data_IF_769561020015
#
_entry.id   IF_769561020015
#
_cell.length_a   1.000
_cell.length_b   1.000
_cell.length_c   1.000
_cell.angle_alpha   90.00
_cell.angle_beta   90.00
_cell.angle_gamma   90.00
#
_symmetry.space_group_name_H-M   'P 1'
#
loop_
_entity.id
_entity.type
_entity.pdbx_description
1 polymer ?
#
# COMPACT_ATOMS: atom_id res chain seq x y z
N UNK A 1 -37.15 30.51 12.37
CA UNK A 1 -36.94 31.48 11.57
C UNK A 1 -37.95 32.19 11.84
N UNK A 2 -38.64 32.82 13.33
CA UNK A 2 -39.85 33.69 13.67
C UNK A 2 -39.58 35.01 13.15
N UNK A 3 -40.44 35.66 11.88
CA UNK A 3 -40.69 36.82 11.42
C UNK A 3 -41.72 37.48 12.21
N UNK A 4 -41.82 38.19 13.42
CA UNK A 4 -43.10 38.95 13.81
C UNK A 4 -44.22 38.59 13.72
N UNK A 5 -44.63 37.72 15.29
CA UNK A 5 -45.62 37.75 16.00
C UNK A 5 -46.67 36.64 15.15
N UNK A 6 -46.78 36.43 14.02
CA UNK A 6 -47.86 35.69 13.23
C UNK A 6 -47.79 34.06 13.38
N UNK A 7 -48.36 33.50 14.19
CA UNK A 7 -47.93 31.91 14.12
C UNK A 7 -48.54 31.15 13.20
N UNK A 8 -47.80 31.09 11.65
CA UNK A 8 -48.29 30.58 10.85
C UNK A 8 -48.94 28.91 10.72
N UNK A 9 -50.07 29.21 10.67
CA UNK A 9 -50.60 27.71 10.74
C UNK A 9 -50.35 26.59 10.08
N UNK A 10 -49.74 25.40 10.27
CA UNK A 10 -49.39 24.41 9.63
C UNK A 10 -49.87 23.93 7.68
N UNK A 11 -50.91 24.32 7.57
CA UNK A 11 -51.77 24.46 6.90
C UNK A 11 -51.35 25.44 5.53
N UNK A 12 -50.82 26.58 6.35
CA UNK A 12 -50.17 27.56 5.16
C UNK A 12 -48.63 27.75 4.82
N UNK A 13 -47.76 26.27 5.17
CA UNK A 13 -46.89 26.74 4.91
C UNK A 13 -46.42 25.53 3.52
N UNK A 14 -45.49 26.05 2.66
CA UNK A 14 -45.29 25.13 1.13
C UNK A 14 -45.31 23.83 1.94
N UNK A 15 -45.01 22.52 1.14
CA UNK A 15 -45.10 20.83 1.02
C UNK A 15 -43.47 21.00 1.60
N UNK A 16 -42.73 21.40 1.08
CA UNK A 16 -41.18 21.27 1.58
C UNK A 16 -41.08 21.75 2.93
N UNK A 17 -41.63 22.75 3.15
CA UNK A 17 -41.27 23.48 4.55
C UNK A 17 -42.61 22.47 5.70
N UNK A 18 -43.46 21.71 5.45
CA UNK A 18 -44.16 21.23 6.03
C UNK A 18 -43.30 19.95 5.80
N UNK A 19 -42.38 19.02 5.25
CA UNK A 19 -41.94 18.04 4.91
C UNK A 19 -40.84 18.39 6.33
N UNK A 20 -39.73 19.64 6.46
CA UNK A 20 -39.33 19.80 7.07
C UNK A 20 -39.51 19.91 8.79
N UNK A 21 -40.80 20.43 8.90
CA UNK A 21 -41.39 20.67 10.42
C UNK A 21 -41.79 19.15 10.87
N UNK A 22 -42.19 18.29 9.83
CA UNK A 22 -42.54 17.09 10.25
C UNK A 22 -40.94 16.30 10.81
N UNK A 23 -40.23 16.45 9.67
CA UNK A 23 -38.93 15.60 10.33
C UNK A 23 -38.37 16.20 11.68
N UNK A 24 -38.41 17.34 11.39
CA UNK A 24 -37.72 18.35 13.03
C UNK A 24 -39.20 17.40 14.43
N UNK A 25 -40.25 17.67 14.16
CA UNK A 25 -41.23 16.79 15.22
C UNK A 25 -40.85 15.38 15.55
N UNK A 26 -40.37 14.80 14.68
CA UNK A 26 -39.56 13.20 15.06
C UNK A 26 -38.47 13.17 15.15
N UNK A 27 -37.63 14.29 15.25
CA UNK A 27 -36.38 14.34 15.83
C UNK A 27 -36.92 15.11 17.71
N UNK A 28 -37.59 15.89 17.73
CA UNK A 28 -37.84 16.57 19.09
C UNK A 28 -38.35 15.39 19.97
N UNK A 29 -39.66 14.87 19.68
CA UNK A 29 -40.58 13.62 19.85
C UNK A 29 -39.23 12.84 20.37
N UNK A 30 -38.79 12.28 19.70
CA UNK A 30 -37.37 10.98 20.36
C UNK A 30 -36.43 12.12 21.08
N UNK A 31 -36.22 13.15 21.12
CA UNK A 31 -35.40 13.71 22.10
C UNK A 31 -35.95 14.02 23.51
N UNK A 32 -37.73 14.32 23.59
CA UNK A 32 -38.24 13.90 24.61
C UNK A 32 -38.16 12.51 24.89
N UNK A 33 -39.08 11.66 24.53
CA UNK A 33 -38.42 10.45 25.34
C UNK A 33 -37.71 10.26 26.21
N UNK A 34 -36.12 10.06 25.47
CA UNK A 34 -34.96 10.12 25.80
C UNK A 34 -34.62 11.26 26.97
N UNK A 35 -35.33 12.08 27.45
CA UNK A 35 -35.14 13.05 28.18
C UNK A 35 -35.84 12.62 29.61
N UNK A 36 -37.62 12.07 29.58
CA UNK A 36 -38.17 11.60 30.14
C UNK A 36 -37.66 10.07 31.03
N UNK A 37 -37.26 9.43 29.60
CA UNK A 37 -36.45 8.49 30.54
C UNK A 37 -35.10 8.32 31.08
N UNK A 38 -34.50 9.75 31.13
CA UNK A 38 -33.41 10.02 31.55
C UNK A 38 -33.83 10.64 33.34
N UNK A 39 -34.84 11.52 33.15
CA UNK A 39 -35.57 11.60 34.75
C UNK A 39 -36.20 10.94 34.97
N UNK A 40 -36.86 10.11 34.79
CA UNK A 40 -37.08 8.70 35.52
C UNK A 40 -36.01 7.75 36.05
N UNK A 41 -35.27 7.69 35.62
CA UNK A 41 -34.20 6.78 35.57
C UNK A 41 -33.24 7.76 37.57
N UNK A 42 -33.67 8.93 37.17
CA UNK A 42 -32.80 9.94 38.42
C UNK A 42 -33.93 10.39 39.58
N UNK A 43 -35.39 10.27 39.38
CA UNK A 43 -36.44 10.24 40.19
C UNK A 43 -36.72 8.98 41.41
N UNK A 44 -36.21 7.76 40.47
CA UNK A 44 -35.99 6.80 41.89
C UNK A 44 -35.39 7.24 42.78
N UNK A 45 -35.96 7.69 44.52
CA UNK A 45 -35.06 7.44 45.50
C UNK A 45 -34.63 6.19 45.47
N UNK A 46 -33.33 5.91 46.06
CA UNK A 46 -33.07 4.77 46.17
C UNK A 46 -33.41 4.55 47.58
N UNK A 47 -34.47 3.46 47.68
CA UNK A 47 -35.18 2.98 48.42
C UNK A 47 -35.12 1.35 48.86
N UNK A 48 -35.10 1.60 50.18
CA UNK A 48 -34.76 0.62 50.93
C UNK A 48 -34.48 -0.88 51.10
N UNK A 49 -34.29 -1.23 50.87
CA UNK A 49 -34.35 -3.31 50.39
C UNK A 49 -35.75 -3.72 51.17
N UNK A 50 -36.61 -3.45 51.35
CA UNK A 50 -37.75 -4.49 52.03
C UNK A 50 -38.18 -5.57 51.18
N UNK A 51 -37.81 -6.64 51.02
CA UNK A 51 -38.26 -7.99 50.32
C UNK A 51 -39.66 -8.08 50.62
N UNK A 52 -40.20 -8.45 49.24
CA UNK A 52 -41.39 -9.51 49.04
C UNK A 52 -41.55 -9.92 47.63
N UNK A 53 -41.35 -11.13 47.37
CA UNK A 53 -41.36 -11.95 46.21
C UNK A 53 -42.30 -11.65 45.14
N UNK A 54 -41.62 -11.42 44.01
CA UNK A 54 -42.74 -12.05 42.68
C UNK A 54 -42.44 -12.97 42.23
N UNK A 55 -43.17 -14.32 41.81
CA UNK A 55 -42.97 -15.15 40.73
C UNK A 55 -43.07 -14.58 39.48
N UNK A 56 -42.09 -13.87 38.93
CA UNK A 56 -42.08 -13.60 37.57
C UNK A 56 -41.70 -15.30 36.58
N UNK A 57 -42.33 -15.74 35.67
CA UNK A 57 -41.94 -16.80 35.14
C UNK A 57 -40.94 -16.48 34.20
N UNK A 58 -39.90 -17.04 33.79
CA UNK A 58 -38.57 -16.63 32.70
C UNK A 58 -39.00 -16.23 31.71
N UNK A 59 -38.93 -15.39 31.54
CA UNK A 59 -39.40 -14.46 30.14
C UNK A 59 -37.60 -14.96 29.46
N UNK A 60 -38.32 -15.86 28.50
CA UNK A 60 -36.56 -15.84 27.67
C UNK A 60 -35.99 -15.18 27.35
N UNK A 61 -34.64 -14.79 27.57
CA UNK A 61 -33.65 -14.00 27.64
C UNK A 61 -32.80 -14.08 26.74
N UNK A 62 -32.92 -15.26 25.81
CA UNK A 62 -31.96 -15.76 24.37
C UNK A 62 -32.50 -15.17 23.39
N UNK A 63 -32.76 -13.32 23.15
CA UNK A 63 -32.62 -12.82 22.11
C UNK A 63 -32.38 -11.28 21.91
N UNK A 64 -32.22 -10.46 22.98
CA UNK A 64 -31.62 -9.52 22.73
C UNK A 64 -30.41 -8.83 23.36
N UNK A 65 -29.35 -9.49 23.56
CA UNK A 65 -28.49 -9.52 25.07
C UNK A 65 -26.95 -9.15 23.39
N UNK A 66 -26.96 -10.04 22.48
CA UNK A 66 -25.67 -10.13 21.37
C UNK A 66 -25.77 -8.76 20.72
N UNK A 67 -26.48 -7.95 20.48
CA UNK A 67 -26.65 -6.73 18.82
C UNK A 67 -25.66 -5.23 19.92
N UNK A 68 -25.73 -5.69 21.27
CA UNK A 68 -25.22 -4.29 22.11
C UNK A 68 -23.55 -4.11 21.68
N UNK A 69 -22.83 -5.34 22.04
CA UNK A 69 -21.74 -5.24 21.93
C UNK A 69 -20.92 -5.30 20.81
N UNK A 70 -20.93 -5.33 19.77
CA UNK A 70 -20.98 -4.75 18.24
C UNK A 70 -20.76 -3.44 17.78
N UNK A 71 -21.52 -2.50 17.90
CA UNK A 71 -21.41 -1.13 17.71
C UNK A 71 -20.11 -0.14 18.39
N UNK A 72 -20.01 -0.34 19.65
CA UNK A 72 -19.09 0.18 20.55
C UNK A 72 -17.72 0.02 19.80
N UNK A 73 -17.82 -1.62 20.03
CA UNK A 73 -16.12 -1.78 19.33
C UNK A 73 -16.01 -1.56 17.69
N UNK A 74 -16.91 -1.56 17.20
CA UNK A 74 -16.89 -1.31 15.75
C UNK A 74 -16.33 0.17 15.58
N UNK A 75 -17.06 1.20 16.24
CA UNK A 75 -16.46 2.54 16.36
C UNK A 75 -15.28 2.78 16.95
N UNK A 76 -14.77 1.74 18.18
CA UNK A 76 -13.27 2.15 18.67
C UNK A 76 -12.77 1.46 17.27
N UNK A 77 -12.73 0.41 16.34
CA UNK A 77 -11.72 0.11 15.29
C UNK A 77 -11.64 1.29 13.61
N UNK A 78 -13.40 1.37 14.04
CA UNK A 78 -13.32 2.80 12.37
C UNK A 78 -12.42 3.89 13.16
N UNK A 79 -12.01 4.46 14.02
CA UNK A 79 -11.74 5.86 14.87
C UNK A 79 -9.83 5.61 14.57
N UNK A 80 -9.88 3.82 14.96
CA UNK A 80 -8.26 3.45 14.99
C UNK A 80 -7.75 3.32 13.68
N UNK A 81 -8.83 2.71 12.59
CA UNK A 81 -8.60 2.68 11.21
C UNK A 81 -7.76 4.48 10.78
N UNK A 82 -9.04 5.20 10.72
CA UNK A 82 -8.88 6.42 10.55
C UNK A 82 -7.59 7.37 11.05
N UNK A 83 -7.06 7.08 12.19
CA UNK A 83 -5.85 7.34 13.03
C UNK A 83 -4.64 7.06 12.55
N UNK A 84 -4.73 5.50 12.04
CA UNK A 84 -3.47 5.04 10.71
C UNK A 84 -3.66 5.52 9.75
N UNK A 85 -4.67 5.96 9.13
CA UNK A 85 -4.76 6.47 7.87
C UNK A 85 -4.41 7.99 7.86
N UNK A 86 -4.63 9.06 8.70
CA UNK A 86 -3.84 10.04 9.10
C UNK A 86 -2.63 9.92 9.11
N UNK A 87 -2.06 9.30 9.66
CA UNK A 87 -0.62 8.87 10.12
C UNK A 87 0.28 8.62 8.75
N UNK A 88 -0.60 7.24 7.92
CA UNK A 88 0.00 7.39 6.83
C UNK A 88 -0.04 8.68 5.89
N UNK A 89 -0.96 9.25 6.13
CA UNK A 89 -1.26 10.20 4.61
C UNK A 89 0.06 11.32 5.26
N UNK A 90 0.02 11.74 6.07
CA UNK A 90 1.39 12.46 7.09
C UNK A 90 2.51 12.30 6.89
N UNK A 91 3.10 10.67 6.85
CA UNK A 91 4.22 10.05 6.53
C UNK A 91 4.34 10.55 4.61
N UNK A 92 3.02 10.03 4.51
CA UNK A 92 3.40 10.43 2.77
C UNK A 92 3.93 11.72 2.12
N UNK A 93 3.15 12.56 2.42
CA UNK A 93 3.25 14.22 2.70
C UNK A 93 4.58 14.51 2.79
N UNK A 94 5.23 13.96 3.80
CA UNK A 94 6.94 14.32 4.93
C UNK A 94 7.81 13.81 3.43
N UNK A 95 7.71 12.43 2.79
CA UNK A 95 8.39 11.67 1.87
C UNK A 95 8.12 12.79 0.67
N UNK A 96 7.02 13.23 0.08
CA UNK A 96 6.93 13.24 -1.32
C UNK A 96 8.12 15.38 -0.99
N UNK A 97 7.70 15.66 0.42
CA UNK A 97 8.70 16.96 0.17
C UNK A 97 9.90 16.90 0.30
N UNK A 98 10.53 15.65 1.10
CA UNK A 98 11.58 15.35 0.77
C UNK A 98 11.94 15.17 -0.60
N UNK A 99 11.41 13.98 -1.18
CA UNK A 99 11.51 13.93 -2.59
C UNK A 99 11.78 15.51 -3.49
N UNK A 100 10.60 16.24 -3.13
CA UNK A 100 10.71 17.53 -3.99
C UNK A 100 12.24 17.95 -3.43
N UNK A 101 12.60 18.38 -2.38
CA UNK A 101 14.16 18.76 -1.99
C UNK A 101 15.18 18.15 -2.55
N UNK A 102 15.10 16.58 -2.91
CA UNK A 102 15.99 15.44 -3.49
C UNK A 102 16.12 15.90 -5.21
N UNK A 103 14.73 16.50 -5.73
CA UNK A 103 14.93 16.43 -7.03
C UNK A 103 15.45 18.27 -7.56
N UNK A 104 15.33 19.06 -6.52
CA UNK A 104 15.90 20.35 -6.76
C UNK A 104 17.36 20.46 -6.80
N UNK A 105 17.95 19.21 -5.72
CA UNK A 105 19.32 19.05 -5.33
C UNK A 105 20.07 18.14 -6.52
N UNK A 106 19.34 17.80 -6.83
CA UNK A 106 19.65 16.69 -8.31
C UNK A 106 19.96 17.51 -9.82
N UNK A 107 18.85 18.64 -9.38
CA UNK A 107 18.95 19.84 -10.80
C UNK A 107 19.84 20.71 -10.61
N UNK A 108 19.85 20.77 -9.26
CA UNK A 108 21.67 21.67 -9.59
C UNK A 108 22.89 21.32 -9.93
N UNK A 109 22.59 19.60 -9.88
CA UNK A 109 23.85 18.73 -10.11
C UNK A 109 23.46 18.59 -11.82
N UNK A 110 22.88 19.38 -12.45
CA UNK A 110 22.45 18.28 -13.89
C UNK A 110 23.97 19.07 -14.43
N UNK A 111 24.82 17.63 -14.91
CA UNK A 111 26.25 17.79 -15.65
C UNK A 111 25.38 18.44 -17.20
N UNK A 112 26.09 19.72 -17.00
CA UNK A 112 25.78 20.38 -18.28
C UNK A 112 25.92 19.77 -19.32
N UNK A 113 24.98 20.11 -20.30
CA UNK A 113 25.06 19.55 -21.48
C UNK A 113 26.58 19.80 -22.12
N UNK A 114 26.35 18.21 -22.86
CA UNK A 114 28.34 18.01 -23.46
C UNK A 114 28.35 19.72 -24.38
N UNK A 115 27.17 20.12 -24.75
CA UNK A 115 27.66 21.26 -26.20
C UNK A 115 27.57 22.77 -24.68
N UNK A 116 27.24 22.69 -23.73
CA UNK A 116 27.31 23.72 -22.82
C UNK A 116 28.68 23.49 -21.86
N UNK A 117 29.13 22.71 -21.74
CA UNK A 117 30.69 22.35 -21.37
C UNK A 117 31.72 22.75 -22.26
N UNK A 118 31.69 22.85 -23.43
CA UNK A 118 32.16 22.98 -24.66
C UNK A 118 32.02 24.46 -24.68
N UNK A 119 30.84 25.21 -24.49
CA UNK A 119 30.43 26.42 -24.51
C UNK A 119 31.80 27.11 -23.07
N UNK A 120 31.24 27.17 -22.38
CA UNK A 120 32.07 27.33 -21.26
C UNK A 120 33.42 26.98 -21.27
N UNK A 121 34.03 26.41 -21.73
CA UNK A 121 35.78 26.05 -22.04
C UNK A 121 35.92 27.11 -23.48
N UNK A 122 35.31 27.36 -24.20
CA UNK A 122 35.72 28.12 -25.28
C UNK A 122 35.42 29.31 -25.08
N UNK A 123 34.62 29.79 -23.92
CA UNK A 123 33.99 31.52 -23.82
C UNK A 123 33.55 31.95 -25.12
N UNK A 124 34.31 33.54 -25.38
CA UNK A 124 33.50 33.59 -26.28
C UNK A 124 34.67 33.57 -27.70
N UNK A 125 35.85 32.70 -27.53
CA UNK A 125 36.96 32.34 -28.22
C UNK A 125 36.45 31.74 -30.15
N UNK A 126 36.58 32.40 -30.82
CA UNK A 126 36.39 31.71 -32.28
C UNK A 126 37.66 30.55 -32.31
N UNK A 127 37.02 29.28 -32.72
CA UNK A 127 37.75 28.00 -32.56
C UNK A 127 36.93 27.25 -34.22
N UNK A 128 37.98 26.57 -34.75
CA UNK A 128 37.74 26.28 -35.97
C UNK A 128 36.92 24.84 -35.58
N UNK A 129 35.46 25.35 -36.94
CA UNK A 129 34.68 23.73 -36.55
C UNK A 129 34.67 22.34 -36.28
N UNK A 130 35.96 21.97 -36.42
CA UNK A 130 36.41 21.13 -36.50
C UNK A 130 37.11 20.29 -34.88
N UNK A 131 37.66 21.20 -34.31
CA UNK A 131 37.97 21.78 -32.83
C UNK A 131 36.59 21.29 -32.15
N UNK A 132 35.63 22.45 -32.16
CA UNK A 132 34.78 22.13 -31.52
C UNK A 132 34.03 20.56 -31.76
N UNK A 133 33.71 19.88 -32.95
CA UNK A 133 32.74 18.67 -33.28
C UNK A 133 33.67 17.97 -31.97
N UNK A 134 35.04 17.63 -32.23
CA UNK A 134 35.87 16.60 -31.41
C UNK A 134 35.80 17.10 -30.07
N UNK A 135 35.79 18.40 -29.56
CA UNK A 135 35.18 18.14 -28.27
C UNK A 135 33.95 18.08 -27.64
N UNK A 136 32.97 18.20 -28.54
CA UNK A 136 31.77 17.65 -28.26
C UNK A 136 31.53 16.41 -28.09
N UNK A 137 32.37 15.78 -29.42
CA UNK A 137 32.07 14.47 -29.17
C UNK A 137 32.92 13.45 -27.71
N UNK A 138 33.54 13.98 -27.58
CA UNK A 138 34.58 13.38 -26.55
C UNK A 138 33.69 14.38 -25.04
N UNK A 139 33.59 14.94 -25.16
CA UNK A 139 32.46 15.19 -23.70
C UNK A 139 30.99 14.41 -23.69
N UNK A 140 30.85 14.01 -24.92
CA UNK A 140 29.23 13.75 -24.95
C UNK A 140 29.80 11.66 -24.98
N UNK A 141 30.63 11.60 -25.88
CA UNK A 141 31.33 10.53 -25.40
C UNK A 141 31.68 10.05 -23.63
N UNK A 142 32.29 10.63 -22.95
CA UNK A 142 32.71 10.69 -21.70
C UNK A 142 31.30 10.70 -20.19
N UNK A 143 29.97 11.99 -21.18
CA UNK A 143 28.92 11.44 -20.33
C UNK A 143 28.48 10.38 -20.42
N UNK A 144 27.79 9.55 -21.12
CA UNK A 144 27.74 8.29 -22.08
C UNK A 144 28.40 7.15 -20.85
N UNK A 145 29.73 7.65 -20.65
CA UNK A 145 30.62 6.30 -19.54
C UNK A 145 30.31 6.50 -18.05
N UNK A 146 30.01 7.53 -17.94
CA UNK A 146 29.68 7.93 -16.52
C UNK A 146 28.18 7.91 -16.62
N UNK A 147 27.22 7.88 -16.74
CA UNK A 147 25.82 6.83 -17.03
C UNK A 147 25.93 5.87 -16.38
N UNK A 148 26.35 5.00 -17.75
CA UNK A 148 26.99 3.73 -17.37
C UNK A 148 27.06 3.32 -15.88
N UNK A 149 28.54 3.79 -15.55
CA UNK A 149 28.79 3.61 -14.43
C UNK A 149 28.53 3.84 -13.00
N UNK A 150 26.77 5.40 -13.11
CA UNK A 150 26.19 5.27 -12.37
C UNK A 150 24.85 4.22 -11.94
N UNK A 151 24.65 3.71 -13.36
CA UNK A 151 23.51 2.80 -13.21
C UNK A 151 24.37 1.32 -12.89
N UNK A 152 25.51 0.88 -13.14
CA UNK A 152 26.47 -0.38 -12.15
C UNK A 152 26.45 -0.08 -10.65
N UNK A 153 26.15 1.31 -10.27
CA UNK A 153 26.27 1.60 -8.75
C UNK A 153 25.39 1.45 -8.01
N UNK A 154 24.00 2.22 -8.53
CA UNK A 154 22.67 2.16 -8.34
C UNK A 154 21.85 0.48 -7.95
N UNK A 155 22.36 -0.38 -8.98
CA UNK A 155 21.96 -1.46 -8.49
C UNK A 155 22.42 -2.14 -7.52
N UNK A 156 23.77 -1.36 -7.41
CA UNK A 156 24.57 -2.12 -5.93
C UNK A 156 23.87 -1.90 -4.52
N UNK A 157 23.04 -0.68 -4.59
CA UNK A 157 22.52 0.18 -3.46
C UNK A 157 21.09 -0.19 -3.16
N UNK A 158 20.18 -0.74 -3.98
CA UNK A 158 18.69 -1.10 -3.61
C UNK A 158 18.98 -2.45 -2.68
N UNK A 159 18.74 -2.33 -1.47
CA UNK A 159 18.41 -3.60 -0.61
C UNK A 159 17.17 -3.86 -0.73
N UNK A 160 16.92 -4.07 -2.02
CA UNK A 160 15.39 -4.76 -2.38
C UNK A 160 15.56 -6.17 -1.85
N UNK A 161 15.03 -6.54 0.01
CA UNK A 161 14.11 -7.02 0.41
C UNK A 161 14.31 -8.75 -0.50
N UNK A 162 15.66 -9.30 0.12
CA UNK A 162 16.00 -10.60 -0.07
C UNK A 162 16.43 -10.72 -1.47
N UNK A 163 15.70 -10.13 -2.26
CA UNK A 163 15.31 -11.16 -3.53
C UNK A 163 15.91 -10.98 -4.71
N UNK A 164 17.38 -11.57 -4.60
CA UNK A 164 18.24 -11.16 -5.43
C UNK A 164 17.67 -11.81 -6.98
N UNK A 165 18.82 -11.82 -7.67
CA UNK A 165 18.53 -11.59 -8.70
C UNK A 165 18.31 -13.05 -9.71
N UNK A 166 18.21 -14.48 -9.11
CA UNK A 166 17.73 -15.23 -8.76
C UNK A 166 16.03 -15.60 -8.77
N UNK A 167 15.58 -14.47 -8.42
CA UNK A 167 13.88 -14.27 -8.19
C UNK A 167 13.51 -14.58 -10.28
N UNK A 168 14.54 -13.54 -10.92
CA UNK A 168 14.43 -13.72 -12.22
C UNK A 168 13.85 -14.68 -12.89
N UNK A 169 15.46 -15.97 -12.16
CA UNK A 169 14.82 -17.31 -13.23
C UNK A 169 13.89 -18.07 -12.76
N UNK A 170 13.72 -17.90 -11.26
CA UNK A 170 12.71 -19.10 -10.90
C UNK A 170 11.40 -18.94 -10.99
N UNK A 171 11.10 -17.21 -11.34
CA UNK A 171 10.01 -17.22 -11.72
C UNK A 171 9.63 -16.94 -13.47
N UNK A 172 10.49 -17.16 -14.21
CA UNK A 172 10.49 -17.43 -15.46
C UNK A 172 10.41 -19.18 -15.22
N UNK A 173 10.87 -19.75 -14.89
CA UNK A 173 10.69 -21.38 -14.42
C UNK A 173 9.24 -21.77 -14.21
N UNK A 174 8.80 -21.14 -13.21
CA UNK A 174 7.61 -21.04 -12.94
C UNK A 174 6.52 -20.80 -13.83
N UNK A 175 6.92 -19.73 -14.45
CA UNK A 175 5.37 -19.27 -15.23
C UNK A 175 5.56 -20.17 -16.63
N UNK A 176 6.82 -20.95 -17.15
CA UNK A 176 7.08 -21.67 -18.17
C UNK A 176 6.01 -23.38 -17.90
N UNK A 177 6.39 -23.74 -16.40
CA UNK A 177 5.87 -24.22 -16.36
C UNK A 177 4.38 -24.31 -15.74
N UNK A 178 3.80 -23.08 -15.25
CA UNK A 178 2.31 -23.45 -15.20
C UNK A 178 1.72 -22.69 -16.66
N UNK A 179 2.42 -22.47 -17.89
CA UNK A 179 2.27 -22.51 -19.25
C UNK A 179 1.97 -24.10 -19.86
N UNK A 180 2.65 -24.77 -19.37
CA UNK A 180 2.88 -26.39 -20.06
C UNK A 180 1.84 -26.78 -19.15
N UNK A 181 1.24 -26.48 -18.07
CA UNK A 181 0.24 -27.34 -17.73
C UNK A 181 -1.01 -26.57 -17.97
N UNK A 182 -1.20 -25.32 -18.08
CA UNK A 182 -2.85 -24.97 -18.93
C UNK A 182 -2.71 -25.55 -19.60
N UNK A 183 -1.47 -25.62 -20.92
CA UNK A 183 -1.62 -26.56 -22.03
C UNK A 183 -2.47 -27.57 -21.76
N UNK A 184 -2.48 -28.45 -20.67
CA UNK A 184 -2.49 -29.69 -20.55
C UNK A 184 -1.57 -30.86 -20.18
N UNK A 185 -0.48 -30.57 -20.47
CA UNK A 185 0.89 -31.43 -19.99
C UNK A 185 0.91 -31.42 -18.49
N UNK A 186 0.72 -32.86 -17.90
CA UNK A 186 1.00 -32.94 -16.39
C UNK A 186 2.52 -33.26 -16.24
N UNK A 187 2.88 -32.90 -15.17
CA UNK A 187 4.65 -32.81 -14.75
C UNK A 187 4.13 -33.40 -13.33
N UNK A 188 4.64 -34.93 -13.04
CA UNK A 188 4.47 -35.84 -12.30
C UNK A 188 5.43 -36.06 -11.21
N UNK A 189 6.78 -36.20 -12.55
CA UNK A 189 8.23 -36.32 -11.81
C UNK A 189 8.90 -35.34 -12.13
N UNK A 190 10.35 -35.29 -11.61
CA UNK A 190 11.32 -34.05 -11.98
C UNK A 190 12.10 -34.48 -13.29
N UNK A 191 12.19 -35.60 -14.01
CA UNK A 191 12.74 -35.43 -14.61
C UNK A 191 11.60 -35.28 -16.12
N UNK A 192 9.98 -35.58 -15.70
CA UNK A 192 8.94 -35.35 -16.45
C UNK A 192 9.98 -33.18 -16.80
N UNK A 193 9.40 -32.53 -15.33
CA UNK A 193 9.94 -31.37 -15.51
C UNK A 193 11.12 -31.13 -16.05
N UNK A 194 12.10 -31.73 -16.15
CA UNK A 194 13.40 -31.42 -17.12
C UNK A 194 13.47 -31.66 -18.39
N UNK A 195 12.30 -32.48 -18.69
CA UNK A 195 12.39 -33.07 -20.58
C UNK A 195 11.79 -31.83 -21.03
N UNK A 196 10.53 -31.26 -20.13
CA UNK A 196 9.52 -30.42 -21.01
C UNK A 196 9.87 -28.95 -21.05
N UNK A 197 11.42 -28.52 -19.95
CA UNK A 197 11.50 -27.61 -20.28
C UNK A 197 12.58 -27.02 -20.64
N UNK A 198 13.87 -28.47 -20.50
CA UNK A 198 14.87 -28.32 -21.31
C UNK A 198 14.66 -27.70 -22.93
N UNK A 199 13.21 -27.72 -23.12
CA UNK A 199 12.97 -27.49 -24.89
C UNK A 199 13.12 -25.95 -25.13
N UNK A 200 13.21 -25.21 -24.21
CA UNK A 200 13.87 -23.96 -23.73
C UNK A 200 15.29 -23.60 -24.16
N UNK A 201 15.88 -22.78 -25.02
CA UNK A 201 17.12 -22.62 -24.73
C UNK A 201 17.35 -21.97 -23.83
N UNK A 202 16.62 -20.72 -22.72
CA UNK A 202 17.19 -19.77 -22.43
C UNK A 202 17.12 -20.05 -21.17
N UNK A 203 17.31 -21.36 -20.64
CA UNK A 203 17.90 -21.77 -18.99
C UNK A 203 18.30 -23.19 -19.30
N UNK A 204 19.36 -23.11 -19.05
CA UNK A 204 20.15 -24.87 -18.83
C UNK A 204 19.58 -24.91 -17.22
N UNK A 205 18.86 -26.06 -17.38
CA UNK A 205 18.65 -26.81 -16.47
C UNK A 205 19.50 -28.54 -15.92
N UNK A 206 20.14 -28.75 -14.59
CA UNK A 206 20.57 -29.94 -14.71
C UNK A 206 19.70 -30.59 -13.36
N UNK A 207 19.57 -32.06 -12.98
CA UNK A 207 19.40 -32.93 -12.26
C UNK A 207 20.40 -33.07 -11.28
N UNK A 208 20.22 -32.72 -10.28
CA UNK A 208 21.52 -32.84 -9.20
C UNK A 208 20.72 -34.46 -8.53
N UNK A 209 21.11 -35.89 -8.56
CA UNK A 209 20.63 -36.67 -7.28
C UNK A 209 21.74 -36.87 -6.61
N UNK A 210 21.65 -37.20 -5.45
CA UNK A 210 21.93 -37.48 -3.62
C UNK A 210 23.69 -38.29 -4.07
N UNK A 211 23.91 -38.79 -4.84
CA UNK A 211 25.27 -39.61 -5.06
C UNK A 211 25.55 -38.31 -5.65
N UNK A 212 25.77 -37.37 -6.85
CA UNK A 212 26.22 -36.36 -6.93
C UNK A 212 26.53 -35.78 -5.84
N UNK A 213 25.92 -35.33 -4.98
CA UNK A 213 26.07 -34.60 -3.95
C UNK A 213 26.96 -35.06 -2.75
N UNK A 214 26.92 -36.25 -2.81
CA UNK A 214 28.53 -37.01 -1.95
C UNK A 214 29.74 -37.10 -2.71
N UNK A 215 29.28 -37.62 -4.35
CA UNK A 215 30.87 -37.12 -5.17
C UNK A 215 30.98 -35.67 -5.33
N UNK A 216 30.76 -34.55 -4.74
CA UNK A 216 31.13 -33.29 -4.35
C UNK A 216 31.53 -33.12 -3.10
N UNK A 217 31.11 -33.43 -2.18
CA UNK A 217 31.67 -33.44 -0.88
C UNK A 217 33.10 -34.39 -0.76
N UNK A 218 33.14 -35.70 -1.36
CA UNK A 218 34.52 -36.06 -1.77
C UNK A 218 35.45 -36.03 -2.02
N UNK A 219 35.09 -34.99 -3.50
CA UNK A 219 35.88 -34.30 -4.30
C UNK A 219 36.62 -32.62 -3.36
N UNK A 220 36.10 -32.33 -2.87
CA UNK A 220 35.84 -31.25 -1.99
C UNK A 220 37.10 -31.39 -0.67
N UNK A 221 36.80 -32.77 -0.01
CA UNK A 221 37.78 -32.99 1.21
C UNK A 221 39.25 -33.63 0.52
N UNK A 222 39.45 -34.26 -0.45
CA UNK A 222 40.35 -34.60 -1.12
C UNK A 222 40.58 -33.76 -2.82
N UNK A 223 41.27 -32.84 -3.06
CA UNK A 223 41.47 -32.22 -4.22
C UNK A 223 42.91 -32.97 -4.24
N UNK A 224 42.50 -33.81 -5.62
CA UNK A 224 43.84 -34.48 -6.29
C UNK A 224 44.50 -33.62 -6.40
N UNK A 225 45.52 -33.56 -5.83
CA UNK A 225 46.90 -32.78 -6.76
C UNK A 225 47.07 -33.14 -7.82
N UNK A 226 46.72 -32.22 -8.68
CA UNK A 226 47.38 -33.09 -10.32
C UNK A 226 48.52 -31.19 -10.70
#
# INVERSE_FOLDING_TARGET
MREKGVINIISNLSNRQQRIRRKQWKKDSRNYRKRKSLQQAKETPEAEETRVGSRGSPRIQSGRKEAKRTYSSLRYKLQSMIAKSLKQARKIESLRRENYCLKFKDKSKCPLSPATKVRKLIGRKKLSPEIRRNLLLNFAFMSGLEENKVFKKKKKKEAGHGKGAMDGVGGALKRMADTLVARGTDITDSDSFLQNLKKTETVKLYKIENTDIANLKEKSRYPSDS
#
